data_IF_155911423825
#
_entry.id   IF_155911423825
#
_cell.length_a   1.000
_cell.length_b   1.000
_cell.length_c   1.000
_cell.angle_alpha   90.00
_cell.angle_beta   90.00
_cell.angle_gamma   90.00
#
_symmetry.space_group_name_H-M   'P 1'
#
loop_
_entity.id
_entity.type
_entity.pdbx_description
1 polymer ?
#
# COMPACT_ATOMS: atom_id res chain seq x y z
N UNK A 1 -31.20 2.34 1.19
CA UNK A 1 -30.64 1.39 1.32
C UNK A 1 -29.28 2.10 2.10
N UNK A 2 -29.23 1.76 2.83
CA UNK A 2 -27.97 2.18 3.99
C UNK A 2 -26.50 1.79 3.69
N UNK A 3 -26.02 2.90 3.13
CA UNK A 3 -24.49 2.63 3.38
C UNK A 3 -23.88 2.26 4.11
N UNK A 4 -23.16 1.11 3.83
CA UNK A 4 -22.40 0.58 4.89
C UNK A 4 -20.91 1.47 5.04
N UNK A 5 -21.03 2.12 7.08
CA UNK A 5 -19.68 2.59 7.23
C UNK A 5 -19.00 1.95 7.46
N UNK A 6 -17.60 2.53 6.99
CA UNK A 6 -16.36 1.81 6.76
C UNK A 6 -15.45 2.85 7.33
N UNK A 7 -14.80 1.97 8.10
CA UNK A 7 -13.56 2.80 8.80
C UNK A 7 -12.58 2.55 8.41
N UNK A 8 -11.71 3.57 8.86
CA UNK A 8 -9.69 3.17 8.68
C UNK A 8 -8.96 1.89 8.46
N UNK A 9 -9.76 1.19 9.86
CA UNK A 9 -9.42 0.20 9.73
C UNK A 9 -9.81 -1.48 9.21
N UNK A 10 -11.06 -1.11 8.38
CA UNK A 10 -11.34 -1.75 7.51
C UNK A 10 -10.70 -1.74 6.31
N UNK A 11 -10.32 -0.74 6.02
CA UNK A 11 -9.42 -0.25 4.59
C UNK A 11 -8.29 -0.14 4.59
N UNK A 12 -7.14 -0.61 5.73
CA UNK A 12 -6.39 -0.91 6.20
C UNK A 12 -6.24 -2.60 5.88
N UNK A 13 -7.31 -3.00 6.38
CA UNK A 13 -7.06 -4.78 6.40
C UNK A 13 -7.74 -5.34 5.07
N UNK A 14 -8.31 -4.33 4.21
CA UNK A 14 -8.39 -4.71 2.76
C UNK A 14 -7.49 -4.58 1.65
N UNK A 15 -6.46 -3.79 2.14
CA UNK A 15 -5.49 -2.83 1.92
C UNK A 15 -3.90 -4.48 2.21
N UNK A 16 -3.96 -4.35 3.53
CA UNK A 16 -3.35 -6.32 3.78
C UNK A 16 -3.79 -7.02 2.80
N UNK A 17 -5.56 -7.86 3.49
CA UNK A 17 -5.41 -8.52 2.03
C UNK A 17 -5.47 -8.58 0.50
N UNK A 18 -5.40 -7.43 -0.30
CA UNK A 18 -4.74 -7.38 -0.97
C UNK A 18 -2.99 -7.56 -1.36
N UNK A 19 -2.48 -6.98 -0.74
CA UNK A 19 -1.21 -7.35 -0.53
C UNK A 19 -0.96 -8.57 -0.07
N UNK A 20 -1.65 -9.69 0.50
CA UNK A 20 -1.37 -10.66 1.05
C UNK A 20 -1.30 -12.17 -0.33
N UNK A 21 -2.10 -11.38 -1.43
CA UNK A 21 -2.27 -12.31 -2.64
C UNK A 21 -1.24 -12.35 -3.40
N UNK A 22 -0.23 -11.02 -3.29
CA UNK A 22 1.17 -10.99 -3.72
C UNK A 22 2.29 -11.38 -3.09
N UNK A 23 2.14 -12.03 -1.93
CA UNK A 23 2.85 -12.39 -0.68
C UNK A 23 3.11 -13.81 -0.50
N UNK A 24 4.20 -14.90 -0.87
CA UNK A 24 4.58 -15.68 -0.98
C UNK A 24 5.14 -16.67 -1.81
N UNK A 25 5.65 -17.78 -1.42
CA UNK A 25 6.68 -18.73 -2.41
C UNK A 25 6.16 -18.35 -3.67
N UNK A 26 7.07 -18.11 -4.75
CA UNK A 26 6.57 -18.12 -6.66
C UNK A 26 5.78 -16.83 -6.51
N UNK A 27 5.10 -15.78 -5.59
CA UNK A 27 4.71 -14.37 -5.64
C UNK A 27 5.75 -13.43 -5.58
N UNK A 28 5.09 -12.12 -5.95
CA UNK A 28 6.07 -10.98 -5.97
C UNK A 28 6.74 -10.77 -4.77
N UNK A 29 5.93 -10.85 -3.60
CA UNK A 29 7.01 -10.70 -2.06
C UNK A 29 7.28 -12.08 -1.36
N UNK A 30 8.23 -11.64 -0.68
CA UNK A 30 8.64 -12.81 0.38
C UNK A 30 7.59 -12.12 1.56
N UNK A 31 7.73 -11.08 1.98
CA UNK A 31 6.73 -10.89 3.01
C UNK A 31 6.27 -9.26 2.94
N UNK A 32 4.94 -9.20 4.04
CA UNK A 32 4.13 -8.08 3.33
C UNK A 32 3.64 -7.63 5.10
N UNK A 33 3.54 -6.33 5.43
CA UNK A 33 3.51 -5.51 6.62
C UNK A 33 2.15 -4.79 6.53
N UNK A 34 1.42 -4.81 7.86
CA UNK A 34 0.58 -3.48 8.11
C UNK A 34 1.54 -2.40 8.69
N UNK A 35 2.73 -2.44 8.93
CA UNK A 35 3.33 -1.26 9.53
C UNK A 35 4.64 -0.99 9.20
N UNK A 36 5.35 -0.04 9.38
CA UNK A 36 7.07 0.16 9.15
C UNK A 36 7.76 -0.16 10.07
N UNK A 37 8.43 -1.41 9.10
CA UNK A 37 9.76 -1.94 10.26
C UNK A 37 11.09 -2.40 9.81
N UNK A 38 11.68 -2.24 10.42
CA UNK A 38 13.40 -3.00 9.94
C UNK A 38 14.02 -4.34 9.80
N UNK A 39 12.80 -4.74 10.37
CA UNK A 39 12.52 -6.17 11.10
C UNK A 39 12.10 -7.23 9.98
N UNK A 40 12.38 -7.57 9.10
CA UNK A 40 11.76 -8.37 8.24
C UNK A 40 12.52 -9.91 7.57
N UNK A 41 11.21 -10.66 7.39
CA UNK A 41 11.55 -11.80 7.00
C UNK A 41 12.46 -12.33 5.50
N UNK A 42 12.06 -11.32 5.82
CA UNK A 42 13.14 -11.80 3.24
C UNK A 42 12.98 -10.52 2.65
N UNK A 43 13.42 -10.49 1.50
CA UNK A 43 13.67 -9.59 0.19
C UNK A 43 12.86 -10.13 -0.82
N UNK A 44 12.27 -8.98 -1.94
CA UNK A 44 11.57 -8.31 -1.64
C UNK A 44 10.62 -7.92 -0.75
N UNK A 45 10.38 -6.98 -0.02
CA UNK A 45 9.55 -6.74 1.22
C UNK A 45 8.20 -5.46 0.77
N UNK A 46 6.69 -5.79 0.67
CA UNK A 46 5.76 -4.42 1.64
C UNK A 46 5.61 -3.96 2.70
N UNK A 47 4.81 -3.00 2.71
CA UNK A 47 4.84 -2.47 4.43
C UNK A 47 3.75 -1.23 3.97
N UNK A 48 3.11 -0.64 4.95
CA UNK A 48 2.11 0.02 4.96
C UNK A 48 2.02 0.78 5.93
N UNK A 49 1.66 2.34 6.27
CA UNK A 49 0.83 2.99 7.21
C UNK A 49 0.06 3.90 6.96
N UNK A 50 -1.11 4.30 7.53
CA UNK A 50 -1.65 5.35 7.28
C UNK A 50 -0.80 6.61 7.20
N UNK A 51 -1.17 7.50 6.60
CA UNK A 51 -0.26 8.70 6.36
C UNK A 51 -0.77 10.43 6.32
N UNK A 52 -2.12 10.34 6.17
CA UNK A 52 -3.16 11.68 5.87
C UNK A 52 -4.45 11.03 5.81
N UNK A 53 -5.30 11.73 6.77
CA UNK A 53 -6.89 11.51 6.75
C UNK A 53 -7.39 12.89 6.54
N UNK A 54 -8.24 13.03 5.29
CA UNK A 54 -9.22 14.14 5.09
C UNK A 54 -10.88 13.81 4.94
N UNK A 55 -11.70 15.00 5.30
CA UNK A 55 -12.98 14.82 5.31
C UNK A 55 -13.39 15.80 4.50
N UNK A 56 -14.19 15.56 3.29
CA UNK A 56 -15.20 16.74 2.59
C UNK A 56 -16.41 16.38 2.69
N UNK A 57 -17.12 17.78 2.68
CA UNK A 57 -18.40 17.14 2.90
C UNK A 57 -19.31 17.26 0.91
N UNK A 58 -19.50 16.55 0.98
CA UNK A 58 -20.16 16.27 -0.96
C UNK A 58 -21.53 17.22 -0.89
N UNK A 59 -22.67 16.79 0.24
CA UNK A 59 -23.92 17.47 0.09
C UNK A 59 -24.25 17.09 1.64
N UNK A 60 -25.77 17.24 1.87
CA UNK A 60 -26.15 17.48 3.22
C UNK A 60 -26.59 16.11 3.34
N UNK A 61 -26.30 14.96 2.85
CA UNK A 61 -26.60 13.82 3.59
C UNK A 61 -25.30 12.58 3.65
N UNK A 62 -24.38 13.09 2.61
CA UNK A 62 -22.84 12.31 2.72
C UNK A 62 -21.67 12.89 2.40
N UNK A 63 -20.53 12.40 3.07
CA UNK A 63 -19.52 13.23 3.25
C UNK A 63 -18.18 12.44 2.80
N UNK A 64 -17.42 12.62 2.09
CA UNK A 64 -16.18 11.73 1.17
C UNK A 64 -15.04 12.02 2.28
N UNK A 65 -14.93 10.77 3.19
CA UNK A 65 -13.34 10.74 3.19
C UNK A 65 -12.64 10.14 2.56
N UNK A 66 -10.94 11.08 2.60
CA UNK A 66 -9.91 10.30 1.96
C UNK A 66 -8.92 9.69 2.65
N UNK A 67 -8.54 8.41 2.90
CA UNK A 67 -7.69 7.72 3.79
C UNK A 67 -5.97 7.57 2.92
N UNK A 68 -5.37 8.25 3.28
CA UNK A 68 -3.77 8.04 2.28
C UNK A 68 -2.88 7.25 3.25
N UNK A 69 -2.71 6.28 2.44
CA UNK A 69 -1.77 5.11 2.69
C UNK A 69 -0.23 5.32 2.17
N UNK A 70 0.62 5.11 2.77
CA UNK A 70 2.11 4.76 2.22
C UNK A 70 2.54 4.06 2.01
N UNK A 71 3.00 3.61 1.00
CA UNK A 71 3.33 2.08 0.77
C UNK A 71 4.66 1.99 0.60
N UNK A 72 5.44 1.00 1.21
CA UNK A 72 6.88 1.14 0.74
C UNK A 72 7.49 -0.14 0.39
N UNK A 73 8.27 -0.56 -0.60
CA UNK A 73 8.38 -1.58 -0.61
C UNK A 73 10.11 -1.58 -1.11
N UNK A 74 10.92 -2.84 -0.32
CA UNK A 74 11.80 -2.58 -0.21
C UNK A 74 12.80 -4.08 -0.71
N UNK A 75 13.79 -4.01 -0.67
CA UNK A 75 15.21 -4.73 -1.85
C UNK A 75 16.57 -4.48 -1.01
N UNK A 76 16.90 -5.18 -0.35
CA UNK A 76 18.17 -5.17 0.16
C UNK A 76 19.64 -5.49 -0.69
N UNK A 77 20.60 -4.84 -0.50
CA UNK A 77 21.66 -4.36 -1.41
C UNK A 77 22.61 -5.35 -0.87
N UNK A 78 22.87 -6.27 -0.05
CA UNK A 78 23.51 -6.61 0.51
C UNK A 78 24.31 -8.04 -0.87
N UNK A 79 23.33 -8.98 -1.00
CA UNK A 79 23.52 -10.30 -1.79
C UNK A 79 23.18 -10.11 -3.07
N UNK A 80 22.72 -8.74 -3.91
CA UNK A 80 23.20 -8.39 -5.03
C UNK A 80 23.27 -6.78 -5.61
N UNK A 81 23.30 -6.93 -6.68
CA UNK A 81 23.75 -5.12 -7.28
C UNK A 81 22.77 -4.38 -6.89
N UNK A 82 23.05 -3.15 -6.65
CA UNK A 82 22.24 -1.91 -6.60
C UNK A 82 21.24 -1.93 -8.01
N UNK A 83 21.86 -2.17 -9.51
CA UNK A 83 21.28 -2.39 -10.51
C UNK A 83 19.96 -2.87 -10.74
N UNK A 84 20.45 -4.77 -9.73
CA UNK A 84 19.93 -6.00 -9.98
C UNK A 84 18.44 -5.53 -8.74
N UNK A 85 18.65 -4.79 -7.55
CA UNK A 85 17.95 -4.59 -6.81
C UNK A 85 16.58 -3.39 -7.26
N UNK A 86 17.20 -2.38 -7.99
CA UNK A 86 16.38 -1.55 -8.80
C UNK A 86 15.45 -1.93 -9.97
N UNK A 87 16.55 -3.07 -10.39
CA UNK A 87 15.11 -4.14 -11.89
C UNK A 87 13.99 -4.64 -10.67
N UNK A 88 14.09 -5.03 -9.62
CA UNK A 88 13.31 -6.04 -9.03
C UNK A 88 12.45 -4.70 -8.28
N UNK A 89 12.82 -3.60 -7.53
CA UNK A 89 11.73 -2.69 -6.96
C UNK A 89 10.74 -2.13 -8.22
N UNK A 90 11.62 -1.92 -9.61
CA UNK A 90 10.36 -1.04 -10.75
C UNK A 90 9.60 -2.21 -10.53
N UNK A 91 9.98 -3.42 -11.06
CA UNK A 91 8.96 -5.11 -11.27
C UNK A 91 7.77 -5.43 -10.06
N UNK A 92 8.38 -5.10 -8.85
CA UNK A 92 7.10 -4.91 -7.55
C UNK A 92 6.31 -3.77 -7.66
N UNK A 93 6.73 -2.61 -8.10
CA UNK A 93 6.10 -1.56 -8.30
C UNK A 93 5.20 -1.53 -9.03
N UNK A 94 5.17 -2.09 -10.15
CA UNK A 94 4.05 -2.22 -11.11
C UNK A 94 3.44 -2.97 -11.07
N UNK A 95 3.57 -4.22 -10.27
CA UNK A 95 2.76 -5.10 -9.81
C UNK A 95 1.68 -4.90 -8.71
N UNK A 96 2.10 -4.37 -8.10
CA UNK A 96 1.37 -3.17 -7.17
C UNK A 96 0.35 -2.14 -7.51
N UNK A 97 1.38 -1.52 -8.18
CA UNK A 97 0.01 -0.65 -9.21
C UNK A 97 -1.12 -1.62 -9.78
N UNK A 98 -0.36 -2.80 -10.57
CA UNK A 98 -1.71 -3.23 -11.81
C UNK A 98 -2.76 -3.77 -10.49
N UNK A 99 -2.19 -4.16 -9.45
CA UNK A 99 -3.44 -5.18 -8.76
C UNK A 99 -4.39 -4.01 -7.69
N UNK A 100 -3.79 -2.86 -7.83
CA UNK A 100 -4.84 -1.96 -7.57
C UNK A 100 -5.47 -1.46 -8.13
N UNK A 101 -5.15 -0.95 -9.37
CA UNK A 101 -5.84 -0.91 -10.81
C UNK A 101 -7.17 -1.66 -11.17
N UNK A 102 -6.77 -3.21 -10.94
CA UNK A 102 -7.38 -4.23 -11.26
C UNK A 102 -9.07 -4.19 -10.28
N UNK A 103 -8.56 -3.48 -8.97
CA UNK A 103 -9.54 -3.98 -7.99
C UNK A 103 -9.87 -2.28 -7.09
N UNK A 104 -10.13 -1.64 -8.09
CA UNK A 104 -10.29 -0.17 -7.47
C UNK A 104 -11.65 0.14 -6.38
N UNK A 105 -12.09 -0.53 -5.95
CA UNK A 105 -12.84 -0.52 -4.61
C UNK A 105 -12.74 -1.47 -3.52
N UNK A 106 -11.60 -2.40 -4.22
CA UNK A 106 -11.23 -2.64 -2.88
C UNK A 106 -11.82 -4.09 -2.08
N UNK A 107 -12.66 -4.79 -3.52
CA UNK A 107 -13.82 -5.51 -3.12
C UNK A 107 -14.65 -5.05 -2.64
N UNK A 108 -15.17 -3.76 -2.98
CA UNK A 108 -16.35 -2.86 -2.35
C UNK A 108 -16.03 -2.68 -0.96
N UNK A 109 -15.21 -2.44 -0.40
CA UNK A 109 -14.81 -1.89 0.58
C UNK A 109 -15.02 -0.65 0.57
N UNK A 110 -13.97 0.52 -0.23
CA UNK A 110 -13.65 1.62 -0.52
C UNK A 110 -14.46 2.09 -1.93
N UNK A 111 -14.70 3.39 -1.67
CA UNK A 111 -15.50 3.97 -3.35
C UNK A 111 -14.69 3.69 -4.61
N UNK A 112 -13.43 4.39 -4.07
CA UNK A 112 -11.92 4.50 -5.03
C UNK A 112 -10.85 4.60 -4.27
N UNK A 113 -9.58 3.64 -5.07
CA UNK A 113 -8.83 3.88 -4.56
C UNK A 113 -7.74 4.12 -6.11
N UNK A 114 -6.72 5.24 -5.54
CA UNK A 114 -5.66 5.71 -6.39
C UNK A 114 -4.65 5.71 -6.37
N UNK A 115 -3.34 4.93 -6.63
CA UNK A 115 -1.85 4.70 -6.66
C UNK A 115 -1.74 5.83 -7.14
N UNK A 116 -0.88 6.79 -6.20
CA UNK A 116 -0.45 8.35 -6.81
C UNK A 116 1.39 8.24 -6.79
N UNK A 117 2.04 8.56 -7.91
CA UNK A 117 3.16 9.21 -7.78
C UNK A 117 4.25 7.96 -6.87
N UNK A 118 5.81 8.32 -7.07
CA UNK A 118 6.80 7.43 -6.57
C UNK A 118 8.19 7.85 -6.05
N UNK A 119 8.66 7.50 -5.13
CA UNK A 119 10.13 7.86 -4.82
C UNK A 119 11.06 6.67 -4.21
N UNK A 120 11.91 7.16 -4.75
CA UNK A 120 13.23 6.08 -4.62
C UNK A 120 14.33 6.42 -3.44
N UNK A 121 14.65 5.78 -2.73
CA UNK A 121 15.70 5.88 -1.88
C UNK A 121 16.30 5.17 -1.37
N UNK A 122 17.25 5.17 -0.62
CA UNK A 122 17.89 4.52 0.37
C UNK A 122 17.56 4.08 1.79
N UNK A 123 17.61 3.16 2.81
CA UNK A 123 17.05 2.65 3.88
C UNK A 123 17.97 1.73 4.47
N UNK A 124 18.34 1.86 5.63
CA UNK A 124 19.25 0.85 6.56
C UNK A 124 17.79 0.29 7.06
N UNK A 125 17.78 -1.07 6.58
CA UNK A 125 17.27 -2.06 7.14
C UNK A 125 18.40 -2.80 8.53
N UNK A 126 17.83 -3.52 9.51
CA UNK A 126 18.49 -4.06 11.12
C UNK A 126 19.67 -4.46 10.35
N UNK A 127 19.40 -5.05 9.44
CA UNK A 127 20.77 -5.95 8.96
C UNK A 127 21.50 -5.72 7.56
N UNK A 128 21.00 -4.93 6.85
CA UNK A 128 21.54 -4.59 5.00
C UNK A 128 21.02 -3.18 5.16
N UNK A 129 21.53 -2.53 3.88
CA UNK A 129 21.35 -1.31 3.23
C UNK A 129 20.65 -1.65 2.14
N UNK A 130 19.60 -0.75 2.07
CA UNK A 130 18.41 -1.52 0.90
C UNK A 130 17.57 0.07 0.30
N UNK A 131 17.30 -0.89 -1.12
CA UNK A 131 16.75 0.30 -1.63
C UNK A 131 15.70 0.47 -1.63
N UNK A 132 14.59 1.20 -1.21
CA UNK A 132 13.05 1.40 -1.20
C UNK A 132 12.35 2.09 -1.84
N UNK A 133 11.22 1.50 -2.60
CA UNK A 133 10.02 2.90 -3.48
C UNK A 133 9.20 3.41 -2.60
N UNK A 134 8.39 4.29 -2.71
CA UNK A 134 7.09 4.23 -1.94
C UNK A 134 5.84 5.17 -2.81
N UNK A 135 5.03 4.37 -2.44
CA UNK A 135 3.88 5.54 -3.39
C UNK A 135 2.73 5.69 -2.67
N UNK A 136 1.96 6.66 -2.64
CA UNK A 136 0.78 6.72 -1.70
C UNK A 136 -0.47 6.10 -2.77
N UNK A 137 -1.24 5.89 -2.04
CA UNK A 137 -2.41 5.06 -2.09
C UNK A 137 -3.93 5.97 -1.13
N UNK A 138 -4.65 6.57 -2.22
CA UNK A 138 -5.16 6.96 -1.77
C UNK A 138 -6.62 6.32 -1.49
N UNK A 139 -7.28 6.60 -0.41
CA UNK A 139 -8.64 5.53 -0.20
C UNK A 139 -10.04 6.02 -0.31
N UNK A 140 -10.83 6.85 -1.01
CA UNK A 140 -11.78 7.88 -1.23
C UNK A 140 -13.23 6.70 -0.26
N UNK A 141 -13.61 6.87 0.33
CA UNK A 141 -15.01 6.58 1.05
C UNK A 141 -16.15 6.85 1.20
N UNK A 142 -17.22 6.76 1.19
CA UNK A 142 -18.15 7.42 0.89
C UNK A 142 -19.14 7.25 2.01
N UNK A 143 -19.56 8.14 3.17
CA UNK A 143 -20.18 7.91 4.64
C UNK A 143 -21.50 8.83 4.72
N UNK A 144 -22.26 8.20 4.71
CA UNK A 144 -23.40 8.55 5.46
C UNK A 144 -23.65 9.81 6.71
N UNK A 145 -24.21 10.73 6.51
CA UNK A 145 -24.48 11.91 7.55
C UNK A 145 -25.45 11.58 8.56
N UNK A 146 -24.96 11.23 9.68
CA UNK A 146 -25.80 10.85 10.30
C UNK A 146 -26.69 11.79 11.46
#
# INVERSE_FOLDING_TARGET
>A
MTLPIRTIAEVRTAIKNKLDTLTGDGKVFVSDYNYFTTKTDGFPCVMFEPSELSSVYEDTAYNYRSYTFNIVIVQEMNTISRSDAMDILLNCFEKVIDAFDQDRTLSGVVEQVDATGGTFGEIDMEKWPALYISTNLICRVLVPIV
#
